data_IF_685225002561
#
_entry.id   IF_685225002561
#
_cell.length_a   1.000
_cell.length_b   1.000
_cell.length_c   1.000
_cell.angle_alpha   90.00
_cell.angle_beta   90.00
_cell.angle_gamma   90.00
#
_symmetry.space_group_name_H-M   'P 1'
#
loop_
_entity.id
_entity.type
_entity.pdbx_description
1 polymer ?
#
# COMPACT_ATOMS: atom_id res chain seq x y z
N UNK A 1 -12.17 7.87 6.22
CA UNK A 1 -11.83 8.56 4.60
C UNK A 1 -12.07 7.16 4.05
N UNK A 2 -12.06 6.90 2.49
CA UNK A 2 -12.36 5.50 1.75
C UNK A 2 -11.71 6.13 0.77
N UNK A 3 -10.70 4.94 -0.01
CA UNK A 3 -9.98 4.91 -1.40
C UNK A 3 -10.19 3.57 -1.92
N UNK A 4 -10.24 3.81 -2.97
CA UNK A 4 -10.39 2.66 -3.29
C UNK A 4 -9.61 2.63 -4.94
N UNK A 5 -9.35 1.49 -5.72
CA UNK A 5 -8.55 1.57 -6.52
C UNK A 5 -8.45 0.03 -7.08
N UNK A 6 -9.10 -0.19 -8.49
CA UNK A 6 -9.14 -1.45 -9.31
C UNK A 6 -8.40 -1.88 -10.39
N UNK A 7 -7.83 -2.90 -10.76
CA UNK A 7 -6.51 -2.62 -11.73
C UNK A 7 -6.89 -4.40 -12.26
N UNK A 8 -7.56 -4.46 -13.44
CA UNK A 8 -8.25 -5.60 -14.24
C UNK A 8 -8.59 -6.69 -13.33
N UNK A 9 -8.38 -7.67 -12.35
CA UNK A 9 -9.06 -8.62 -11.70
C UNK A 9 -8.52 -8.49 -10.18
N UNK A 10 -8.43 -7.54 -9.76
CA UNK A 10 -7.60 -7.27 -8.18
C UNK A 10 -8.18 -5.30 -8.12
N UNK A 11 -8.26 -6.13 -6.50
CA UNK A 11 -8.77 -4.68 -6.19
C UNK A 11 -8.22 -4.04 -4.30
N UNK A 12 -8.49 -2.62 -4.49
CA UNK A 12 -7.75 -2.39 -2.97
C UNK A 12 -8.55 -1.32 -2.47
N UNK A 13 -8.60 -1.56 -1.50
CA UNK A 13 -9.59 -0.29 -0.41
C UNK A 13 -9.14 0.22 0.69
N UNK A 14 -8.45 1.29 0.77
CA UNK A 14 -8.41 1.91 2.45
C UNK A 14 -9.44 2.51 2.84
N UNK A 15 -9.40 2.28 4.34
CA UNK A 15 -10.43 2.67 4.86
C UNK A 15 -9.88 3.54 6.26
N UNK A 16 -10.40 5.07 6.67
CA UNK A 16 -9.84 5.01 7.59
C UNK A 16 -11.49 5.48 8.57
N UNK A 17 -11.08 5.37 9.67
CA UNK A 17 -12.84 5.28 10.60
C UNK A 17 -12.49 5.72 12.12
N UNK A 18 -13.68 5.79 12.89
CA UNK A 18 -13.50 6.03 14.35
C UNK A 18 -14.35 5.09 14.56
N UNK A 19 -13.89 4.24 15.82
CA UNK A 19 -14.74 3.38 16.65
C UNK A 19 -15.66 4.12 17.25
N UNK A 20 -16.39 3.13 18.23
CA UNK A 20 -17.53 3.55 18.63
C UNK A 20 -17.51 4.53 19.90
N UNK A 21 -15.48 4.07 20.69
CA UNK A 21 -15.16 5.05 21.37
C UNK A 21 -14.33 6.38 20.81
N UNK A 22 -14.58 6.62 19.78
CA UNK A 22 -13.59 7.96 19.01
C UNK A 22 -12.37 7.71 18.72
N UNK A 23 -11.95 6.25 18.81
CA UNK A 23 -10.14 5.57 18.41
C UNK A 23 -10.37 5.04 16.48
N UNK A 24 -9.20 6.08 16.45
CA UNK A 24 -9.00 6.18 15.00
C UNK A 24 -8.30 4.73 14.54
N UNK A 25 -8.95 4.15 13.75
CA UNK A 25 -8.49 2.84 12.90
C UNK A 25 -8.47 3.17 11.78
N UNK A 26 -7.17 2.35 10.77
CA UNK A 26 -6.82 2.51 9.56
C UNK A 26 -6.87 0.87 8.99
N UNK A 27 -7.35 0.58 7.80
CA UNK A 27 -7.26 -0.41 6.95
C UNK A 27 -7.08 -0.76 5.48
N UNK A 28 -6.75 -1.71 5.13
CA UNK A 28 -6.15 -1.65 3.75
C UNK A 28 -6.38 -3.08 2.91
N UNK A 29 -7.49 -3.62 2.28
CA UNK A 29 -8.12 -4.45 2.01
C UNK A 29 -8.01 -4.70 0.46
N UNK A 30 -8.05 -6.48 0.57
CA UNK A 30 -7.64 -6.86 -1.17
C UNK A 30 -8.79 -7.74 -1.45
N UNK A 31 -9.34 -7.38 -3.07
CA UNK A 31 -10.15 -8.29 -3.52
C UNK A 31 -9.67 -9.13 -4.52
N UNK A 32 -9.52 -9.80 -5.28
CA UNK A 32 -9.17 -10.72 -6.21
C UNK A 32 -10.35 -11.53 -7.12
N UNK A 33 -11.17 -11.40 -8.40
CA UNK A 33 -12.01 -11.82 -8.68
C UNK A 33 -11.32 -12.87 -9.39
N UNK A 34 -13.01 -13.49 -8.85
CA UNK A 34 -12.62 -14.86 -8.93
C UNK A 34 -13.09 -15.82 -10.96
N UNK A 35 -12.63 -16.98 -11.25
CA UNK A 35 -13.19 -17.32 -12.43
C UNK A 35 -14.73 -16.98 -12.90
N UNK A 36 -15.61 -17.36 -12.04
CA UNK A 36 -16.82 -17.31 -12.04
C UNK A 36 -17.01 -15.28 -12.21
N UNK A 37 -16.39 -14.02 -11.88
CA UNK A 37 -16.13 -13.04 -12.38
C UNK A 37 -17.10 -12.55 -10.55
N UNK A 38 -17.05 -13.34 -10.24
CA UNK A 38 -17.47 -12.51 -8.45
C UNK A 38 -15.88 -12.01 -7.60
N UNK A 39 -15.91 -11.03 -6.87
CA UNK A 39 -15.12 -10.75 -6.35
C UNK A 39 -15.09 -11.30 -4.64
N UNK A 40 -13.60 -11.76 -4.33
CA UNK A 40 -12.94 -12.41 -3.48
C UNK A 40 -12.17 -12.08 -2.38
N UNK A 41 -12.61 -11.99 -1.17
CA UNK A 41 -11.34 -11.54 -0.24
C UNK A 41 -9.88 -12.42 -0.43
N UNK A 42 -8.86 -10.73 -0.54
CA UNK A 42 -7.77 -11.80 -0.67
C UNK A 42 -6.73 -11.62 0.21
N UNK A 43 -6.76 -11.27 1.36
CA UNK A 43 -5.73 -9.94 2.24
C UNK A 43 -6.10 -8.79 2.58
N UNK A 44 -5.17 -8.28 4.08
CA UNK A 44 -5.30 -6.91 4.17
C UNK A 44 -4.70 -6.71 5.76
N UNK A 45 -4.47 -5.81 6.03
CA UNK A 45 -3.70 -5.24 6.99
C UNK A 45 -4.41 -4.04 7.44
N UNK A 46 -4.12 -3.87 9.07
CA UNK A 46 -4.77 -2.50 9.80
C UNK A 46 -4.33 -2.37 11.09
N UNK A 47 -4.50 -1.49 11.51
CA UNK A 47 -3.95 -0.95 12.46
C UNK A 47 -4.97 0.25 13.24
N UNK A 48 -4.73 0.24 14.22
CA UNK A 48 -5.32 1.60 15.78
C UNK A 48 -4.33 2.23 15.83
N UNK A 49 -4.46 3.28 15.96
CA UNK A 49 -3.81 4.48 16.91
C UNK A 49 -3.80 5.68 16.17
N UNK A 50 -3.66 7.24 17.22
CA UNK A 50 -3.49 8.23 16.58
C UNK A 50 -1.92 8.69 16.68
N UNK A 51 -1.56 9.56 15.47
CA UNK A 51 -0.28 10.06 15.49
C UNK A 51 0.13 9.50 14.17
N UNK A 52 0.93 10.41 13.23
CA UNK A 52 2.48 10.06 12.33
C UNK A 52 3.31 9.69 12.90
N UNK A 53 4.02 8.35 12.66
CA UNK A 53 5.56 7.97 13.82
C UNK A 53 5.99 8.98 13.54
N UNK A 54 6.74 9.48 14.79
CA UNK A 54 7.71 10.37 15.21
C UNK A 54 9.12 9.72 14.60
N UNK A 55 9.50 10.51 12.62
CA UNK A 55 9.84 10.31 12.14
C UNK A 55 10.64 11.67 11.18
N UNK A 56 12.17 11.73 11.20
CA UNK A 56 12.61 12.85 10.52
C UNK A 56 12.72 12.66 8.78
N UNK A 57 12.05 11.83 8.62
CA UNK A 57 12.03 11.62 6.91
C UNK A 57 10.00 11.02 6.77
N UNK A 58 10.18 11.02 5.41
CA UNK A 58 9.19 10.89 5.11
C UNK A 58 8.68 8.92 4.89
N UNK A 59 7.88 8.75 5.15
CA UNK A 59 8.13 7.09 5.23
C UNK A 59 6.08 6.98 4.91
N UNK A 60 6.10 5.58 4.07
CA UNK A 60 4.96 4.64 3.85
C UNK A 60 4.64 3.66 4.89
N UNK A 61 3.42 3.43 5.56
CA UNK A 61 3.12 2.59 5.97
C UNK A 61 2.36 1.80 5.38
N UNK A 62 3.25 0.46 4.53
CA UNK A 62 2.11 -0.56 3.71
C UNK A 62 2.12 -1.19 4.29
N UNK A 63 1.11 -2.07 4.28
CA UNK A 63 0.44 -3.47 4.58
C UNK A 63 0.28 -3.94 3.15
N UNK A 64 0.51 -5.15 2.97
CA UNK A 64 0.80 -6.02 1.39
C UNK A 64 0.58 -7.57 1.83
N UNK A 65 0.13 -8.09 0.78
CA UNK A 65 -0.26 -9.68 0.46
C UNK A 65 0.26 -9.56 -1.10
N UNK A 66 -0.10 -11.03 -1.12
CA UNK A 66 0.12 -11.04 -2.97
C UNK A 66 0.55 -12.51 -3.01
N UNK A 67 1.14 -13.39 -4.26
CA UNK A 67 1.38 -14.64 -4.65
C UNK A 67 2.43 -14.40 -5.38
N UNK A 68 3.27 -15.60 -6.47
CA UNK A 68 4.42 -15.72 -7.05
C UNK A 68 3.97 -15.27 -8.71
N UNK A 69 3.03 -14.19 -8.73
CA UNK A 69 1.73 -14.07 -9.82
C UNK A 69 1.74 -12.65 -9.62
N UNK A 70 1.42 -11.63 -8.23
CA UNK A 70 0.94 -10.53 -8.21
C UNK A 70 1.15 -10.05 -6.82
N UNK A 71 1.17 -8.78 -6.35
CA UNK A 71 1.38 -8.15 -5.39
C UNK A 71 0.36 -7.00 -5.54
N UNK A 72 -0.48 -6.78 -4.40
CA UNK A 72 -0.78 -5.80 -3.62
C UNK A 72 -0.40 -5.35 -2.00
N UNK A 73 -0.16 -3.69 -2.38
CA UNK A 73 0.18 -2.78 -1.68
C UNK A 73 -0.35 -1.69 -1.54
N UNK A 74 -0.61 -1.19 -0.07
CA UNK A 74 -1.28 -0.32 0.34
C UNK A 74 -1.30 0.52 1.68
N UNK A 75 -1.59 2.22 1.95
CA UNK A 75 -1.76 2.54 3.14
C UNK A 75 -1.23 3.68 3.14
N UNK A 76 -1.04 4.22 4.43
CA UNK A 76 -0.55 5.76 5.12
C UNK A 76 0.92 6.22 4.46
N UNK A 77 0.81 7.51 3.80
CA UNK A 77 1.85 8.19 3.79
C UNK A 77 2.00 9.52 4.20
N UNK A 78 3.64 9.34 5.06
CA UNK A 78 3.35 10.29 6.17
C UNK A 78 5.14 11.49 5.19
N UNK A 79 4.62 12.22 5.82
CA UNK A 79 5.92 13.25 5.02
C UNK A 79 5.01 14.31 4.08
N UNK A 80 5.69 15.43 4.25
CA UNK A 80 5.41 16.39 3.22
C UNK A 80 5.70 16.69 2.06
N UNK A 81 5.19 17.32 0.93
CA UNK A 81 5.65 17.02 -0.42
C UNK A 81 5.76 15.55 -1.25
N UNK A 82 5.15 14.58 -0.63
CA UNK A 82 5.39 13.12 -1.13
C UNK A 82 4.17 13.15 -1.96
N UNK A 83 4.69 12.91 -3.55
CA UNK A 83 3.27 12.79 -4.38
C UNK A 83 3.07 11.56 -5.32
N UNK A 84 4.18 10.40 -4.96
CA UNK A 84 3.99 9.69 -5.46
C UNK A 84 5.51 8.36 -4.85
N UNK A 85 4.21 7.23 -4.81
CA UNK A 85 5.06 6.41 -4.19
C UNK A 85 5.00 5.12 -4.80
N UNK A 86 6.05 4.42 -5.21
CA UNK A 86 7.12 3.44 -6.10
C UNK A 86 7.55 2.55 -4.87
N UNK A 87 7.17 1.12 -5.05
CA UNK A 87 7.66 -0.07 -4.65
C UNK A 87 8.70 -0.84 -5.72
N UNK A 88 9.74 -0.92 -5.46
CA UNK A 88 11.21 -1.12 -6.34
C UNK A 88 11.80 -3.16 -5.84
N UNK A 89 11.44 -4.01 -6.50
CA UNK A 89 12.00 -5.30 -6.32
C UNK A 89 13.74 -5.49 -6.88
N UNK A 90 14.15 -6.09 -6.11
CA UNK A 90 15.66 -6.65 -6.37
C UNK A 90 15.90 -7.00 -7.70
N UNK A 91 15.30 -6.90 -8.69
CA UNK A 91 15.68 -7.22 -10.13
C UNK A 91 15.23 -5.52 -10.94
N UNK A 92 14.32 -4.16 -10.24
CA UNK A 92 14.79 -3.40 -10.84
C UNK A 92 13.12 -3.30 -11.39
N UNK A 93 12.37 -4.41 -10.94
CA UNK A 93 11.03 -3.74 -11.43
C UNK A 93 10.57 -3.04 -10.50
N UNK A 94 9.24 -2.11 -11.12
CA UNK A 94 8.63 -1.48 -10.07
C UNK A 94 7.12 -1.26 -10.32
N UNK A 95 6.49 -0.77 -9.34
CA UNK A 95 4.60 -0.30 -9.20
C UNK A 95 4.67 0.40 -8.78
N UNK A 96 3.88 1.44 -9.01
CA UNK A 96 3.50 3.09 -8.25
C UNK A 96 2.51 3.30 -8.31
N UNK A 97 1.79 4.17 -7.53
CA UNK A 97 0.30 4.84 -7.19
C UNK A 97 1.34 6.46 -6.55
N UNK A 98 -0.42 7.60 -7.24
CA UNK A 98 -0.15 8.57 -6.65
C UNK A 98 -1.00 8.47 -5.16
N UNK A 99 -0.36 9.79 -4.46
CA UNK A 99 -0.77 10.06 -3.51
C UNK A 99 -1.78 10.68 -3.43
N UNK A 100 -3.24 9.98 -2.85
CA UNK A 100 -4.30 10.79 -2.56
C UNK A 100 -4.53 11.01 -1.12
N UNK A 101 -5.05 12.07 -0.75
CA UNK A 101 -5.57 12.01 0.95
C UNK A 101 -4.36 11.45 1.67
N UNK A 102 -3.27 11.54 1.48
CA UNK A 102 -2.38 10.46 2.32
C UNK A 102 -2.23 8.94 2.26
N UNK A 103 -2.86 8.53 1.12
CA UNK A 103 -2.91 7.12 1.17
C UNK A 103 -2.16 6.84 -0.43
N UNK A 104 -1.29 5.73 -0.77
CA UNK A 104 -1.25 4.91 -1.85
C UNK A 104 -1.88 3.85 -1.84
N UNK A 105 -2.12 2.87 -3.05
CA UNK A 105 -2.35 1.65 -3.31
C UNK A 105 -1.81 0.84 -4.61
N UNK A 106 -1.45 0.63 -4.51
CA UNK A 106 -0.20 -0.26 -5.01
C UNK A 106 -0.73 -2.09 -5.97
N UNK A 107 -0.95 -1.94 -7.01
CA UNK A 107 -1.37 -3.56 -7.35
C UNK A 107 -0.37 -3.22 -8.98
N UNK A 108 -0.04 -4.76 -9.01
CA UNK A 108 0.70 -5.17 -10.12
C UNK A 108 0.87 -6.60 -10.39
N UNK A 109 1.27 -6.71 -11.28
CA UNK A 109 1.73 -8.56 -11.92
C UNK A 109 3.38 -8.26 -11.50
N UNK A 110 3.86 -8.64 -10.25
CA UNK A 110 4.94 -8.43 -9.48
C UNK A 110 4.83 -9.45 -8.49
N UNK A 111 5.74 -10.93 -8.70
CA UNK A 111 5.65 -11.56 -7.80
C UNK A 111 6.16 -11.35 -6.38
N UNK A 112 5.13 -11.30 -5.25
CA UNK A 112 5.52 -11.15 -3.36
C UNK A 112 6.65 -11.65 -3.41
N UNK A 113 7.68 -10.74 -2.72
CA UNK A 113 8.99 -11.56 -2.02
C UNK A 113 8.84 -10.56 -0.68
N UNK A 114 10.09 -10.86 -0.47
CA UNK A 114 10.78 -10.62 1.32
C UNK A 114 11.36 -9.25 1.23
N UNK A 115 12.18 -8.57 0.12
CA UNK A 115 13.21 -7.85 -0.16
C UNK A 115 12.77 -6.48 -1.61
N UNK A 116 11.55 -5.73 -1.18
CA UNK A 116 11.16 -4.34 -1.78
C UNK A 116 12.09 -3.35 -1.39
N UNK A 117 12.12 -2.84 -1.66
CA UNK A 117 12.49 -0.97 -1.22
C UNK A 117 10.89 0.07 -1.69
N UNK A 118 10.64 0.50 -0.95
CA UNK A 118 9.38 1.61 -0.64
C UNK A 118 10.49 2.80 -1.33
N UNK A 119 10.43 4.03 -2.99
CA UNK A 119 10.65 5.40 -3.01
C UNK A 119 9.28 5.87 -2.86
N UNK A 120 10.02 7.44 -2.08
CA UNK A 120 8.87 8.28 -1.80
C UNK A 120 9.13 9.06 -2.73
N UNK A 121 8.11 10.21 -3.44
CA UNK A 121 8.89 10.61 -4.93
C UNK A 121 7.55 12.14 -4.34
N UNK A 122 8.70 13.11 -4.75
CA UNK A 122 8.20 14.70 -5.10
C UNK A 122 7.48 14.24 -6.58
N UNK A 123 6.45 15.51 -7.07
CA UNK A 123 5.98 16.08 -7.99
C UNK A 123 6.57 15.94 -9.33
N UNK A 124 7.95 16.38 -9.21
CA UNK A 124 8.90 16.15 -10.18
C UNK A 124 9.81 14.97 -10.21
N UNK A 125 8.98 13.84 -9.75
CA UNK A 125 10.15 12.63 -9.54
C UNK A 125 11.49 12.74 -9.20
N UNK A 126 11.76 13.44 -8.02
CA UNK A 126 12.66 13.70 -7.19
C UNK A 126 12.36 12.86 -5.88
N UNK A 127 13.55 12.15 -5.78
CA UNK A 127 13.64 11.01 -4.79
C UNK A 127 13.32 11.58 -3.34
N UNK A 128 12.87 11.49 -2.33
CA UNK A 128 12.85 12.36 -1.24
C UNK A 128 12.95 11.29 0.01
N UNK A 129 12.72 10.33 -0.34
CA UNK A 129 12.88 9.24 0.55
C UNK A 129 12.97 7.39 0.38
N UNK A 130 13.54 7.24 0.80
CA UNK A 130 13.53 4.99 0.83
C UNK A 130 13.46 5.06 1.58
N UNK A 131 12.80 3.70 2.08
CA UNK A 131 13.32 2.56 3.10
C UNK A 131 12.94 1.20 2.54
N UNK A 132 13.33 0.00 2.97
CA UNK A 132 13.28 -1.72 3.17
C UNK A 132 11.50 -1.86 3.02
N UNK A 133 10.80 -2.67 2.51
CA UNK A 133 9.35 -2.97 2.62
C UNK A 133 9.84 -4.50 2.22
N UNK A 134 8.86 -5.59 3.31
CA UNK A 134 8.89 -7.06 2.74
C UNK A 134 8.19 -7.75 3.87
N UNK A 135 7.78 -9.07 3.51
CA UNK A 135 7.49 -10.01 4.88
C UNK A 135 7.11 -11.15 3.84
N UNK A 136 6.79 -12.35 4.69
CA UNK A 136 7.02 -13.83 4.22
C UNK A 136 5.83 -13.99 3.68
N UNK A 137 6.06 -14.50 2.75
CA UNK A 137 4.52 -15.16 1.76
C UNK A 137 3.71 -15.66 2.27
N UNK A 138 2.29 -15.75 2.13
CA UNK A 138 1.39 -16.50 2.85
C UNK A 138 1.70 -17.85 1.98
N UNK A 139 1.70 -19.54 2.26
CA UNK A 139 2.03 -20.34 1.88
C UNK A 139 1.07 -20.85 0.62
#
# INVERSE_FOLDING_TARGET
MLREKVEGGRALLAVEYLDTEGRFHSGVYGAVQTEAGTWAFSGGAGGAGEGEPARSQPWANLGGWGNRRFLCAGGRVHGDGVSRVRLVNPEGLSIEDQVEHGIALLIGDMAFSDAYRVELLDASDRLLASHPWGGVPAA
#
